data_IF_413742457374
#
_entry.id   IF_413742457374
#
_cell.length_a   1.000
_cell.length_b   1.000
_cell.length_c   1.000
_cell.angle_alpha   90.00
_cell.angle_beta   90.00
_cell.angle_gamma   90.00
#
_symmetry.space_group_name_H-M   'P 1'
#
loop_
_entity.id
_entity.type
_entity.pdbx_description
1 polymer ?
#
# COMPACT_ATOMS: atom_id res chain seq x y z
N UNK A 1 -16.00 1.15 12.62
CA UNK A 1 -15.14 1.00 13.57
C UNK A 1 -13.49 0.46 13.14
N UNK A 2 -12.26 0.98 13.74
CA UNK A 2 -10.94 0.53 13.46
C UNK A 2 -10.35 -0.73 14.01
N UNK A 3 -9.75 -1.67 13.21
CA UNK A 3 -9.23 -2.87 13.78
C UNK A 3 -8.06 -2.45 13.40
N UNK A 4 -7.12 -2.78 14.03
CA UNK A 4 -5.46 -2.91 14.13
C UNK A 4 -5.34 -4.22 13.52
N UNK A 5 -4.59 -3.89 12.36
CA UNK A 5 -3.62 -5.03 11.20
C UNK A 5 -2.39 -4.81 11.04
N UNK A 6 -1.88 -6.04 10.76
CA UNK A 6 -0.53 -6.13 10.31
C UNK A 6 -0.56 -6.14 8.55
N UNK A 7 0.36 -5.68 8.36
CA UNK A 7 0.82 -5.80 7.06
C UNK A 7 2.62 -6.49 7.14
N UNK A 8 2.94 -6.56 5.90
CA UNK A 8 4.50 -7.05 5.36
C UNK A 8 4.59 -6.00 4.03
N UNK A 9 5.44 -5.12 3.98
CA UNK A 9 5.74 -4.54 3.29
C UNK A 9 6.23 -5.38 2.11
N UNK A 10 5.46 -5.17 0.79
CA UNK A 10 6.11 -5.98 -0.17
C UNK A 10 7.36 -5.12 -0.69
N UNK A 11 8.21 -4.46 -0.53
CA UNK A 11 9.35 -3.75 -1.13
C UNK A 11 10.76 -3.79 -0.01
N UNK A 12 10.06 -3.61 1.48
CA UNK A 12 11.13 -4.04 2.18
C UNK A 12 11.26 -4.57 2.82
N UNK A 13 9.94 -5.45 2.75
CA UNK A 13 9.61 -6.40 4.15
C UNK A 13 9.69 -6.77 5.72
N UNK A 14 9.68 -4.95 5.43
CA UNK A 14 9.33 -4.85 6.97
C UNK A 14 8.39 -5.15 7.57
N UNK A 15 7.59 -5.46 8.97
CA UNK A 15 6.09 -5.70 9.14
C UNK A 15 5.35 -4.48 9.68
N UNK A 16 4.54 -3.83 9.13
CA UNK A 16 4.01 -2.76 9.78
C UNK A 16 2.70 -2.63 10.54
N UNK A 17 1.96 -2.10 11.19
CA UNK A 17 0.87 -2.01 12.14
C UNK A 17 0.30 -0.57 11.78
N UNK A 18 -1.00 -1.09 11.07
CA UNK A 18 -1.90 0.11 10.67
C UNK A 18 -3.18 -0.17 11.50
N UNK A 19 -4.30 0.81 11.73
CA UNK A 19 -5.53 0.88 11.68
C UNK A 19 -6.12 1.29 10.80
N UNK A 20 -7.22 0.01 10.09
CA UNK A 20 -7.92 0.11 9.02
C UNK A 20 -9.55 -0.04 9.42
N UNK A 21 -10.37 -0.02 8.46
CA UNK A 21 -11.41 -0.50 8.41
C UNK A 21 -11.60 -2.15 8.77
N UNK A 22 -12.78 -2.55 9.51
CA UNK A 22 -12.41 -3.71 10.09
C UNK A 22 -12.97 -5.05 8.47
N UNK A 23 -13.15 -4.67 7.61
CA UNK A 23 -13.67 -5.22 6.47
C UNK A 23 -12.35 -4.76 5.55
N UNK A 24 -11.53 -4.40 5.81
CA UNK A 24 -10.28 -4.26 4.97
C UNK A 24 -9.35 -5.38 4.45
N UNK A 25 -9.45 -6.02 3.92
CA UNK A 25 -8.35 -6.72 3.54
C UNK A 25 -7.33 -6.75 2.94
N UNK A 26 -7.37 -6.00 2.05
CA UNK A 26 -6.14 -5.40 1.17
C UNK A 26 -5.41 -3.92 1.71
N UNK A 27 -4.13 -3.58 1.95
CA UNK A 27 -3.38 -2.60 1.88
C UNK A 27 -3.24 -2.23 0.61
N UNK A 28 -3.22 -0.52 0.25
CA UNK A 28 -1.92 0.14 -1.25
C UNK A 28 -0.53 1.13 -0.60
N UNK A 29 0.38 0.16 -1.05
CA UNK A 29 1.42 0.94 -1.27
C UNK A 29 2.65 1.43 -1.31
N UNK A 30 3.05 2.78 -1.83
CA UNK A 30 3.64 3.47 -2.78
C UNK A 30 4.89 3.52 -1.81
N UNK A 31 6.12 3.34 -3.00
CA UNK A 31 7.75 3.42 -2.57
C UNK A 31 7.97 4.25 -3.81
N UNK A 32 8.80 5.33 -3.15
CA UNK A 32 9.14 6.35 -4.00
C UNK A 32 10.46 6.57 -4.49
N UNK A 33 10.92 5.57 -4.67
CA UNK A 33 12.68 5.12 -5.14
C UNK A 33 14.08 5.76 -4.78
N UNK A 34 13.77 6.30 -2.87
CA UNK A 34 14.93 6.87 -2.79
C UNK A 34 14.88 6.11 -1.31
N UNK A 35 15.77 5.34 -0.92
CA UNK A 35 16.33 4.74 0.15
C UNK A 35 15.12 5.00 1.41
N UNK A 36 14.16 4.81 1.14
CA UNK A 36 13.08 5.24 2.08
C UNK A 36 12.95 3.52 2.91
N UNK A 37 12.95 3.68 4.49
CA UNK A 37 12.98 2.26 4.91
C UNK A 37 11.74 2.40 5.22
N UNK A 38 10.54 3.32 4.17
CA UNK A 38 9.14 2.17 4.86
C UNK A 38 8.20 3.11 3.15
N UNK A 39 7.27 2.50 3.10
CA UNK A 39 6.20 2.47 2.02
C UNK A 39 5.32 3.18 2.61
N UNK A 40 5.03 4.41 1.97
CA UNK A 40 3.79 5.40 2.15
C UNK A 40 2.40 4.60 1.74
N UNK A 41 1.42 4.29 2.73
CA UNK A 41 0.29 3.95 2.74
C UNK A 41 -0.93 4.76 2.19
N UNK A 42 -1.55 4.07 1.16
CA UNK A 42 -2.10 5.32 0.23
C UNK A 42 -3.55 5.29 0.84
N UNK A 43 -4.06 3.46 1.01
CA UNK A 43 -5.13 3.35 1.40
C UNK A 43 -6.08 1.95 1.67
N UNK A 44 -6.43 1.69 1.93
CA UNK A 44 -7.41 0.47 2.29
C UNK A 44 -8.50 -0.29 1.84
N UNK A 45 -8.65 -1.47 1.37
CA UNK A 45 -9.50 -2.06 0.48
C UNK A 45 -10.24 -3.64 0.86
N UNK A 46 -11.13 -3.75 0.69
CA UNK A 46 -12.16 -5.04 1.43
C UNK A 46 -11.42 -5.75 0.16
N UNK A 47 -11.63 -5.34 -1.00
CA UNK A 47 -11.29 -6.32 -1.82
C UNK A 47 -10.39 -6.20 -2.99
N UNK A 48 -9.75 -7.45 -3.69
CA UNK A 48 -8.61 -7.04 -4.75
C UNK A 48 -8.95 -6.33 -5.84
N UNK A 49 -10.60 -5.75 -6.32
CA UNK A 49 -10.74 -5.26 -7.78
C UNK A 49 -10.10 -3.72 -7.36
N UNK A 50 -10.28 -2.83 -5.97
CA UNK A 50 -10.40 -2.19 -6.01
C UNK A 50 -9.43 -1.83 -5.46
N UNK A 51 -8.27 -2.70 -4.39
CA UNK A 51 -6.66 -2.32 -4.35
C UNK A 51 -6.57 -2.29 -5.55
N UNK A 52 -6.55 -3.29 -6.38
CA UNK A 52 -5.86 -2.72 -7.85
C UNK A 52 -6.50 -2.11 -8.72
N UNK A 53 -7.30 -1.32 -8.90
CA UNK A 53 -7.90 -0.41 -9.35
C UNK A 53 -7.05 1.07 -9.08
N UNK A 54 -6.65 1.06 -7.21
CA UNK A 54 -6.21 1.97 -6.48
C UNK A 54 -4.51 2.16 -6.80
N UNK A 55 -4.05 1.14 -7.27
CA UNK A 55 -2.45 1.07 -8.03
C UNK A 55 -2.60 1.37 -9.00
N UNK A 56 -3.38 0.87 -9.84
CA UNK A 56 -3.12 1.39 -11.41
C UNK A 56 -4.03 3.03 -11.62
N UNK A 57 -4.31 3.67 -10.72
CA UNK A 57 -5.15 4.84 -10.33
C UNK A 57 -3.74 5.69 -9.95
N UNK A 58 -2.87 5.33 -8.98
CA UNK A 58 -1.59 5.87 -8.54
C UNK A 58 -0.50 5.83 -9.76
N UNK A 59 -0.42 4.56 -10.02
CA UNK A 59 0.97 4.49 -11.38
C UNK A 59 0.42 5.84 -12.25
N UNK A 60 -0.99 5.80 -13.00
CA UNK A 60 -0.67 6.73 -14.02
C UNK A 60 -0.97 8.49 -13.82
N UNK A 61 -1.02 8.31 -12.09
CA UNK A 61 -1.08 9.59 -12.14
C UNK A 61 0.73 10.08 -11.86
N UNK A 62 1.18 9.42 -11.39
CA UNK A 62 2.89 9.43 -11.29
C UNK A 62 3.25 9.14 -12.88
N UNK A 63 2.82 8.46 -13.68
CA UNK A 63 3.27 8.79 -15.51
C UNK A 63 3.28 10.49 -15.78
N UNK A 64 2.06 10.98 -15.39
CA UNK A 64 1.77 11.97 -15.64
C UNK A 64 2.31 13.23 -15.76
N UNK A 65 2.98 12.67 -14.04
CA UNK A 65 4.61 13.90 -13.99
C UNK A 65 5.57 14.12 -14.37
N UNK A 66 6.17 14.92 -14.23
CA UNK A 66 7.57 14.99 -14.80
C UNK A 66 8.34 14.41 -13.52
N UNK A 67 8.21 13.10 -13.20
CA UNK A 67 9.08 12.59 -12.68
C UNK A 67 10.77 12.65 -13.46
N UNK A 68 11.42 12.62 -12.93
CA UNK A 68 12.54 12.56 -12.77
C UNK A 68 13.71 11.42 -12.90
N UNK A 69 14.73 10.97 -12.84
CA UNK A 69 14.64 9.52 -12.80
C UNK A 69 14.48 8.82 -11.76
N UNK A 70 13.14 9.21 -11.06
CA UNK A 70 12.92 8.35 -9.93
C UNK A 70 11.86 7.29 -10.46
N UNK A 71 12.29 5.96 -9.50
CA UNK A 71 11.38 5.00 -9.78
C UNK A 71 10.42 5.21 -8.50
N UNK A 72 9.22 4.75 -9.16
CA UNK A 72 8.00 4.82 -8.30
C UNK A 72 7.31 3.70 -8.33
N UNK A 73 7.49 2.81 -7.17
CA UNK A 73 6.38 1.96 -7.13
C UNK A 73 5.07 1.43 -6.28
N UNK A 74 4.73 0.93 -6.85
CA UNK A 74 2.86 0.98 -6.06
C UNK A 74 2.58 -0.50 -6.25
N UNK A 75 2.16 -1.01 -5.32
CA UNK A 75 1.30 -2.50 -5.20
C UNK A 75 0.49 -2.35 -4.03
N UNK A 76 -0.15 -3.78 -3.71
CA UNK A 76 -1.11 -3.99 -3.01
C UNK A 76 -0.49 -5.41 -2.09
N UNK A 77 -1.00 -5.39 -1.00
CA UNK A 77 -0.89 -6.53 -0.12
C UNK A 77 -1.95 -7.04 0.98
N UNK A 78 -1.42 -8.27 1.44
CA UNK A 78 -2.96 -8.37 2.29
C UNK A 78 -2.75 -8.08 3.78
N UNK A 79 -3.77 -7.46 4.57
CA UNK A 79 -3.87 -7.54 5.90
C UNK A 79 -4.08 -8.29 6.92
N UNK A 80 -3.23 -8.70 7.83
CA UNK A 80 -3.33 -9.73 8.47
C UNK A 80 -3.82 -9.19 10.06
N UNK A 81 -4.64 -9.58 10.10
CA UNK A 81 -5.74 -9.37 11.60
C UNK A 81 -4.25 -10.08 12.78
N UNK A 82 -3.84 -9.69 13.71
CA UNK A 82 -2.93 -10.34 14.44
C UNK A 82 -3.69 -11.05 15.72
N UNK A 83 -5.35 -10.66 15.93
CA UNK A 83 -5.98 -11.31 16.71
C UNK A 83 -7.02 -12.01 16.49
N UNK A 84 -6.83 -12.70 15.27
CA UNK A 84 -7.32 -13.69 13.78
C UNK A 84 -6.97 -15.02 13.89
#
# INVERSE_FOLDING_TARGET
MSTSFIYRDPFTHIKHQVSAPDAATYVVVKNNGEKKSDSDVLGFFDNYDGAREAVMAELNKELQQPTGDREVLVTHTKLYNPMA
#
